data_IF_565033973140
#
_entry.id   IF_565033973140
#
_cell.length_a   1.000
_cell.length_b   1.000
_cell.length_c   1.000
_cell.angle_alpha   90.00
_cell.angle_beta   90.00
_cell.angle_gamma   90.00
#
_symmetry.space_group_name_H-M   'P 1'
#
loop_
_entity.id
_entity.type
_entity.pdbx_description
1 polymer ?
#
# COMPACT_ATOMS: atom_id res chain seq x y z
N UNK A 1 -3.25 -23.97 4.09
CA UNK A 1 -3.61 -23.01 2.43
C UNK A 1 -3.54 -21.19 2.74
N UNK A 2 -2.24 -21.47 3.15
CA UNK A 2 -1.66 -19.90 3.49
C UNK A 2 -1.60 -18.68 2.35
N UNK A 3 -1.30 -19.28 0.92
CA UNK A 3 -1.53 -18.62 -0.14
C UNK A 3 -2.43 -18.05 -0.81
N UNK A 4 -3.94 -18.22 -0.11
CA UNK A 4 -4.77 -17.69 -0.39
C UNK A 4 -5.48 -16.49 0.23
N UNK A 5 -5.05 -16.33 1.82
CA UNK A 5 -4.72 -15.24 2.42
C UNK A 5 -4.70 -14.04 1.68
N UNK A 6 -5.75 -12.69 1.98
CA UNK A 6 -5.90 -11.34 1.29
C UNK A 6 -4.48 -11.22 0.68
N UNK A 7 -3.79 -10.95 2.32
CA UNK A 7 -2.23 -9.91 1.94
C UNK A 7 -1.19 -10.81 1.27
N UNK A 8 -1.34 -12.28 1.35
CA UNK A 8 -0.72 -13.04 1.10
C UNK A 8 -0.49 -12.86 -1.17
N UNK A 9 -2.27 -12.69 -1.25
CA UNK A 9 -2.56 -12.40 -2.65
C UNK A 9 -2.29 -11.73 -3.29
N UNK A 10 -2.14 -10.77 -2.43
CA UNK A 10 -1.59 -8.65 -2.76
C UNK A 10 -0.24 -9.32 -3.18
N UNK A 11 0.86 -9.76 -2.47
CA UNK A 11 2.13 -10.01 -2.10
C UNK A 11 2.35 -10.63 -3.81
N UNK A 12 1.91 -11.42 -3.82
CA UNK A 12 2.32 -12.18 -5.14
C UNK A 12 2.58 -11.16 -6.54
N UNK A 13 1.67 -10.36 -6.35
CA UNK A 13 1.64 -9.02 -7.06
C UNK A 13 2.45 -8.22 -7.01
N UNK A 14 3.02 -7.98 -6.24
CA UNK A 14 4.11 -7.01 -5.45
C UNK A 14 5.73 -7.68 -6.41
N UNK A 15 5.48 -9.25 -5.78
CA UNK A 15 6.44 -10.14 -6.42
C UNK A 15 6.99 -10.52 -7.79
N UNK A 16 6.07 -10.07 -8.79
CA UNK A 16 5.89 -10.80 -9.79
C UNK A 16 6.38 -9.06 -10.41
N UNK A 17 6.01 -7.74 -9.87
CA UNK A 17 6.37 -6.27 -10.24
C UNK A 17 7.55 -5.72 -9.62
N UNK A 18 7.67 -5.90 -8.44
CA UNK A 18 9.13 -5.12 -7.82
C UNK A 18 10.66 -5.68 -8.52
N UNK A 19 11.42 -5.08 -8.96
CA UNK A 19 12.53 -5.72 -9.46
C UNK A 19 13.89 -4.96 -8.34
N UNK A 20 15.09 -5.82 -8.69
CA UNK A 20 16.30 -5.50 -7.60
C UNK A 20 16.31 -3.81 -8.39
N UNK A 21 16.54 -2.69 -7.37
CA UNK A 21 17.01 -1.58 -7.77
C UNK A 21 15.47 -0.66 -7.92
N UNK A 22 14.63 -1.26 -7.89
CA UNK A 22 12.97 -0.17 -7.60
C UNK A 22 12.94 1.06 -6.90
N UNK A 23 12.00 1.61 -6.68
CA UNK A 23 11.69 2.46 -6.11
C UNK A 23 10.41 2.05 -5.54
N UNK A 24 10.30 1.94 -4.50
CA UNK A 24 8.90 1.51 -4.13
C UNK A 24 8.19 2.29 -2.60
N UNK A 25 7.10 2.59 -2.46
CA UNK A 25 6.14 3.27 -1.12
C UNK A 25 5.34 2.04 -0.33
N UNK A 26 5.43 2.33 0.98
CA UNK A 26 4.51 1.34 1.53
C UNK A 26 3.89 2.67 2.69
N UNK A 27 2.42 3.05 2.04
CA UNK A 27 2.14 4.35 1.91
C UNK A 27 1.10 3.84 3.69
N UNK A 28 1.37 2.88 4.15
CA UNK A 28 0.38 2.67 5.44
C UNK A 28 1.46 1.31 6.41
N UNK A 29 2.59 1.89 6.50
CA UNK A 29 3.61 1.29 7.15
C UNK A 29 3.38 0.11 8.27
N UNK A 30 2.34 0.16 9.04
CA UNK A 30 1.53 -0.10 10.16
C UNK A 30 3.03 -0.95 10.92
N UNK A 31 3.11 -2.69 10.91
CA UNK A 31 3.79 -3.49 11.57
C UNK A 31 5.01 -3.93 10.91
N UNK A 32 4.83 -3.20 9.65
CA UNK A 32 6.37 -3.16 8.37
C UNK A 32 6.03 -4.57 7.82
N UNK A 33 5.14 -5.32 7.69
CA UNK A 33 5.18 -6.40 6.64
C UNK A 33 5.68 -6.30 5.40
N UNK A 34 4.92 -5.10 4.54
CA UNK A 34 4.97 -4.88 3.25
C UNK A 34 6.44 -4.00 3.44
N UNK A 35 6.63 -3.20 4.14
CA UNK A 35 7.93 -2.45 4.18
C UNK A 35 9.23 -3.43 3.78
N UNK A 36 9.17 -4.93 4.50
CA UNK A 36 9.89 -5.58 4.66
C UNK A 36 10.25 -6.54 3.49
N UNK A 37 8.63 -6.82 2.74
CA UNK A 37 8.62 -7.90 1.46
C UNK A 37 9.31 -6.58 0.18
N UNK A 38 8.86 -5.36 0.57
CA UNK A 38 9.46 -4.23 -0.68
C UNK A 38 10.85 -4.30 -0.55
N UNK A 39 11.60 -3.76 0.97
CA UNK A 39 12.72 -4.07 0.91
C UNK A 39 13.82 -4.93 0.38
N UNK A 40 13.33 -6.48 -0.01
CA UNK A 40 14.02 -7.71 0.20
C UNK A 40 13.77 -7.66 -1.39
N UNK A 41 12.86 -7.25 -1.69
CA UNK A 41 11.89 -7.39 -3.18
C UNK A 41 12.84 -6.56 -3.81
N UNK A 42 13.49 -5.15 -3.73
CA UNK A 42 14.14 -4.40 -4.29
C UNK A 42 15.62 -4.03 -4.23
N UNK A 43 16.01 -4.65 -3.10
CA UNK A 43 17.38 -5.30 -2.82
C UNK A 43 18.28 -4.19 -2.53
N UNK A 44 19.84 -3.97 -2.74
CA UNK A 44 20.23 -3.26 -1.66
C UNK A 44 20.64 -1.95 -2.51
N UNK A 45 20.11 -2.30 -4.09
CA UNK A 45 20.87 -0.72 -4.79
C UNK A 45 18.99 0.06 -4.86
N UNK A 46 18.07 -0.63 -4.51
CA UNK A 46 16.92 -0.14 -4.55
C UNK A 46 16.22 0.72 -3.33
N UNK A 47 15.43 1.18 -3.26
CA UNK A 47 14.88 2.23 -2.09
C UNK A 47 13.25 2.22 -2.02
N UNK A 48 13.32 2.16 -0.38
CA UNK A 48 11.63 1.73 -0.48
C UNK A 48 11.38 3.19 0.84
N UNK A 49 10.18 3.61 0.63
CA UNK A 49 9.67 5.12 1.46
C UNK A 49 8.34 4.37 2.19
N UNK A 50 8.53 4.18 4.02
CA UNK A 50 7.39 3.62 4.37
C UNK A 50 6.85 5.07 5.27
N UNK A 51 5.39 4.82 5.91
CA UNK A 51 4.83 6.04 5.79
C UNK A 51 3.78 5.69 6.96
N UNK A 52 3.55 6.16 8.02
CA UNK A 52 2.89 6.13 8.96
C UNK A 52 2.65 7.02 10.23
N UNK A 53 1.54 7.58 10.76
CA UNK A 53 1.82 8.70 11.60
C UNK A 53 1.34 8.13 13.08
N UNK A 54 1.32 7.20 13.31
CA UNK A 54 1.37 6.47 14.57
C UNK A 54 2.92 6.16 14.90
N UNK A 55 3.82 6.60 15.82
CA UNK A 55 5.13 6.43 16.45
C UNK A 55 5.13 4.57 16.86
N UNK A 56 3.85 4.17 17.13
CA UNK A 56 3.68 2.82 17.59
C UNK A 56 4.47 2.03 16.37
N UNK A 57 3.70 1.98 14.96
CA UNK A 57 3.87 1.54 14.02
C UNK A 57 5.35 1.72 13.40
N UNK A 58 6.22 3.13 13.38
CA UNK A 58 7.26 3.07 13.07
C UNK A 58 8.39 2.52 13.95
N UNK A 59 8.08 2.61 15.63
CA UNK A 59 8.50 1.34 16.45
C UNK A 59 8.68 -0.25 16.12
N UNK A 60 7.28 -0.23 15.65
CA UNK A 60 7.24 -1.94 15.58
C UNK A 60 7.87 -2.17 14.25
N UNK A 61 7.60 -1.67 13.08
CA UNK A 61 8.36 -1.50 11.80
C UNK A 61 9.59 -1.75 11.91
N UNK A 62 10.19 -0.52 12.53
CA UNK A 62 11.86 -0.81 12.64
C UNK A 62 12.68 -2.00 13.42
N UNK A 63 11.81 -2.30 14.69
CA UNK A 63 12.28 -3.73 15.38
C UNK A 63 12.32 -4.48 14.20
N UNK A 64 10.82 -4.79 13.75
CA UNK A 64 10.67 -5.78 12.41
C UNK A 64 12.00 -5.75 11.60
N UNK A 65 12.04 -5.04 10.79
CA UNK A 65 13.41 -4.73 9.71
C UNK A 65 14.92 -5.26 10.74
N UNK A 66 14.66 -5.18 11.67
CA UNK A 66 16.36 -5.08 12.13
C UNK A 66 16.28 -6.70 12.62
N UNK A 67 14.85 -6.94 13.63
CA UNK A 67 14.92 -8.29 13.77
C UNK A 67 15.16 -9.27 12.45
N UNK A 68 14.61 -8.91 11.28
CA UNK A 68 14.94 -9.39 9.96
C UNK A 68 16.10 -9.75 9.01
N UNK A 69 16.63 -8.84 8.99
CA UNK A 69 18.10 -8.49 8.78
C UNK A 69 17.64 -7.96 7.52
N UNK A 70 16.57 -6.75 7.20
CA UNK A 70 15.89 -6.23 5.71
C UNK A 70 17.49 -5.60 5.39
N UNK A 71 17.93 -5.35 4.00
CA UNK A 71 18.22 -4.85 3.34
C UNK A 71 18.18 -3.10 3.77
N UNK A 72 19.64 -2.60 4.11
CA UNK A 72 19.66 -0.99 4.60
C UNK A 72 18.97 -0.13 3.52
N UNK A 73 17.74 -0.69 2.55
CA UNK A 73 17.83 0.46 1.54
C UNK A 73 16.02 0.99 2.02
N UNK A 74 15.67 1.37 2.90
CA UNK A 74 14.43 1.84 3.55
C UNK A 74 14.66 3.08 4.44
N UNK A 75 13.37 3.94 4.15
CA UNK A 75 13.34 5.21 5.16
C UNK A 75 11.91 5.01 6.06
N UNK A 76 11.68 5.24 6.95
CA UNK A 76 10.66 5.18 7.64
C UNK A 76 10.67 6.60 7.95
N UNK A 77 9.03 7.44 7.85
CA UNK A 77 8.25 8.24 7.90
C UNK A 77 7.22 8.04 9.32
N UNK A 78 7.51 9.11 10.20
CA UNK A 78 6.27 9.67 11.11
C UNK A 78 5.84 10.80 10.17
N UNK A 79 4.76 10.47 9.12
CA UNK A 79 4.50 11.18 8.58
C UNK A 79 3.05 10.83 7.75
N UNK A 80 1.96 11.62 7.14
CA UNK A 80 1.17 11.23 6.81
C UNK A 80 1.43 10.65 5.39
N UNK A 81 0.97 9.49 4.17
CA UNK A 81 0.85 9.18 3.12
C UNK A 81 0.16 10.19 2.18
N UNK A 82 -0.44 11.34 2.58
CA UNK A 82 -0.50 12.37 1.80
C UNK A 82 0.65 12.90 1.65
N UNK A 83 1.83 13.11 1.83
CA UNK A 83 3.22 13.95 1.84
C UNK A 83 4.29 13.11 0.98
N UNK A 84 3.69 11.97 0.60
CA UNK A 84 4.29 10.88 -0.44
C UNK A 84 5.38 11.74 -1.73
N UNK A 85 4.31 12.53 -2.11
CA UNK A 85 4.95 13.54 -3.30
C UNK A 85 5.76 14.12 -2.84
N UNK A 86 6.50 14.72 -1.55
CA UNK A 86 7.53 15.14 -0.85
C UNK A 86 8.90 14.52 -1.39
N UNK A 87 8.85 13.18 -1.52
CA UNK A 87 10.25 12.72 -0.72
C UNK A 87 10.74 11.75 -2.45
N UNK A 88 9.91 11.25 -3.02
CA UNK A 88 10.33 11.10 -4.39
C UNK A 88 9.78 11.74 -5.18
N UNK A 89 10.45 11.84 -7.17
CA UNK A 89 10.22 12.58 -8.05
C UNK A 89 8.80 11.26 -9.01
N UNK A 90 8.13 12.39 -9.57
CA UNK A 90 6.89 11.60 -10.68
C UNK A 90 7.60 10.63 -11.58
N UNK A 91 6.63 10.20 -11.57
CA UNK A 91 6.97 8.82 -12.48
C UNK A 91 8.59 7.70 -12.39
N UNK A 92 8.51 7.91 -11.23
CA UNK A 92 9.59 7.06 -10.58
C UNK A 92 9.47 5.56 -9.64
N UNK A 93 8.35 5.55 -9.13
CA UNK A 93 7.81 4.57 -8.40
C UNK A 93 7.59 3.54 -9.15
N UNK A 94 7.77 1.98 -8.60
CA UNK A 94 7.44 0.93 -9.26
C UNK A 94 6.25 0.23 -8.86
N UNK A 95 6.68 0.44 -7.83
CA UNK A 95 5.11 -0.25 -6.38
C UNK A 95 4.75 0.88 -5.56
N UNK A 96 3.56 0.61 -5.42
CA UNK A 96 2.77 1.60 -3.91
C UNK A 96 1.86 0.42 -3.08
N UNK A 97 1.92 0.56 -1.87
CA UNK A 97 1.14 -0.36 -1.66
C UNK A 97 0.24 0.33 -0.29
N UNK A 98 -0.82 -0.04 -0.07
CA UNK A 98 -2.15 0.80 0.76
C UNK A 98 -2.87 -0.52 1.94
N UNK A 99 -2.35 -0.39 2.95
CA UNK A 99 -3.67 -1.11 3.58
C UNK A 99 -4.51 -0.57 4.14
N UNK A 100 -5.69 -0.21 3.73
CA UNK A 100 -7.13 0.78 3.80
C UNK A 100 -7.15 0.67 5.43
N UNK A 101 -7.13 1.18 6.75
CA UNK A 101 -8.59 0.63 8.23
C UNK A 101 -7.23 1.35 8.93
N UNK A 102 -7.18 0.28 9.94
CA UNK A 102 -6.59 0.86 11.18
C UNK A 102 -5.65 0.08 11.73
N UNK A 103 -4.32 0.19 12.07
CA UNK A 103 -3.70 -0.61 12.69
C UNK A 103 -4.15 -1.62 13.62
N UNK A 104 -3.52 -3.37 13.32
CA UNK A 104 -4.06 -4.23 14.19
C UNK A 104 -3.33 -3.92 15.47
N UNK A 105 -4.07 -3.71 16.76
CA UNK A 105 -3.61 -3.28 17.56
C UNK A 105 -3.44 -1.85 18.42
N UNK A 106 -3.81 -1.38 17.69
CA UNK A 106 -3.27 0.57 17.81
C UNK A 106 -4.71 0.67 18.01
N UNK A 107 -4.52 1.99 17.83
CA UNK A 107 -5.96 3.32 18.12
C UNK A 107 -6.12 2.84 17.05
N UNK A 108 -7.53 2.72 17.31
CA UNK A 108 -9.44 2.32 16.04
C UNK A 108 -9.31 3.72 15.55
N UNK A 109 -9.37 4.84 16.26
CA UNK A 109 -9.81 6.37 15.72
C UNK A 109 -8.74 6.94 15.22
N UNK A 110 -7.76 5.85 14.54
CA UNK A 110 -6.13 7.19 13.80
C UNK A 110 -6.66 6.07 12.57
N UNK A 111 -7.81 5.34 12.68
CA UNK A 111 -7.96 4.96 10.80
C UNK A 111 -7.99 5.79 9.82
N UNK A 112 -7.49 5.15 8.23
CA UNK A 112 -7.44 5.93 7.25
C UNK A 112 -9.14 6.61 7.04
N UNK A 113 -8.82 8.18 6.33
CA UNK A 113 -10.36 8.45 6.15
C UNK A 113 -10.35 8.57 4.41
N UNK A 114 -11.56 8.82 3.96
CA UNK A 114 -12.16 8.80 2.45
C UNK A 114 -10.90 9.92 1.99
N UNK A 115 -10.91 10.86 2.81
CA UNK A 115 -10.79 12.38 1.71
C UNK A 115 -9.29 12.15 1.81
N UNK A 116 -8.19 11.77 3.24
CA UNK A 116 -6.95 11.82 2.61
C UNK A 116 -6.29 10.39 2.28
N UNK A 117 -6.84 9.28 1.80
CA UNK A 117 -6.94 8.14 0.86
C UNK A 117 -7.19 8.97 0.00
N UNK A 118 -8.13 9.35 -0.76
CA UNK A 118 -8.58 9.47 -1.87
C UNK A 118 -7.16 11.20 -2.16
N UNK A 119 -6.52 11.96 -1.50
CA UNK A 119 -5.42 12.46 -1.93
C UNK A 119 -4.07 11.88 -2.00
N UNK A 120 -4.01 10.91 -1.32
CA UNK A 120 -2.52 9.81 -1.04
C UNK A 120 -2.88 8.94 -2.62
N UNK A 121 -4.00 8.84 -2.72
CA UNK A 121 -4.14 7.44 -4.24
C UNK A 121 -4.05 9.03 -5.72
N UNK A 122 -4.34 10.06 -5.68
CA UNK A 122 -4.30 10.93 -6.34
C UNK A 122 -2.24 11.23 -7.17
N UNK A 123 -1.73 11.30 -5.84
CA UNK A 123 -0.80 11.34 -5.73
C UNK A 123 -0.18 10.48 -6.05
N UNK A 124 -0.45 9.37 -5.74
CA UNK A 124 0.25 8.10 -6.01
C UNK A 124 -0.26 7.61 -7.92
N UNK A 125 -0.84 8.17 -8.54
CA UNK A 125 -1.23 8.21 -9.88
C UNK A 125 0.16 8.93 -10.43
N UNK A 126 0.75 9.94 -10.13
CA UNK A 126 1.88 10.91 -10.06
C UNK A 126 3.17 10.46 -10.50
N UNK A 127 3.17 9.63 -9.29
CA UNK A 127 4.27 8.87 -8.55
C UNK A 127 4.70 7.77 -9.58
N UNK A 128 3.85 6.59 -9.36
CA UNK A 128 4.18 5.37 -10.50
C UNK A 128 4.39 5.69 -11.58
N UNK A 129 5.84 5.10 -11.99
CA UNK A 129 6.57 4.76 -13.86
C UNK A 129 5.14 4.02 -14.29
N UNK A 130 5.40 4.50 -15.86
CA UNK A 130 4.81 3.54 -16.92
C UNK A 130 4.69 1.97 -16.64
N UNK A 131 3.85 1.52 -16.35
CA UNK A 131 3.98 -0.33 -16.01
C UNK A 131 4.20 -0.50 -14.55
N UNK A 132 3.76 0.60 -13.74
CA UNK A 132 4.50 0.75 -12.20
C UNK A 132 2.34 0.23 -11.46
N UNK A 133 2.80 -0.47 -10.41
CA UNK A 133 1.77 -0.99 -9.65
C UNK A 133 1.14 -0.20 -8.54
N UNK A 134 -0.12 -0.04 -8.05
CA UNK A 134 -0.64 0.43 -6.98
C UNK A 134 -1.44 -0.61 -6.16
N UNK A 135 -0.85 -1.13 -5.39
CA UNK A 135 -1.70 -2.48 -4.62
C UNK A 135 -2.72 -1.78 -3.36
N UNK A 136 -3.93 -2.35 -3.25
CA UNK A 136 -4.52 -1.71 -2.37
C UNK A 136 -5.44 -3.01 -1.93
N UNK A 137 -4.80 -3.01 -0.41
CA UNK A 137 -6.24 -3.96 0.25
C UNK A 137 -7.09 -2.81 1.33
N UNK A 138 -8.18 -3.66 0.95
CA UNK A 138 -9.38 -2.26 1.77
C UNK A 138 -10.08 -2.95 2.50
N UNK A 139 -9.78 -2.56 3.81
CA UNK A 139 -10.35 -2.98 4.96
C UNK A 139 -12.28 -2.27 5.19
N UNK A 140 -13.01 -2.89 5.68
CA UNK A 140 -14.54 -2.49 5.64
C UNK A 140 -14.90 -3.10 7.44
N UNK A 141 -13.97 -2.76 8.05
CA UNK A 141 -14.26 -2.14 9.61
C UNK A 141 -14.83 -1.59 10.28
N UNK A 142 -15.95 -1.99 11.07
CA UNK A 142 -16.63 -0.76 11.88
C UNK A 142 -17.41 0.46 10.72
N UNK A 143 -18.11 1.21 10.74
CA UNK A 143 -19.44 2.04 10.29
C UNK A 143 -18.15 2.83 9.20
N UNK A 144 -17.17 3.59 9.65
CA UNK A 144 -16.73 4.29 8.61
C UNK A 144 -15.68 4.05 7.68
N UNK A 145 -15.32 2.42 7.86
CA UNK A 145 -14.73 1.47 7.34
C UNK A 145 -15.40 1.25 5.43
N UNK A 146 -16.69 0.97 6.39
CA UNK A 146 -17.83 1.27 4.61
C UNK A 146 -17.77 2.30 4.14
N UNK A 147 -17.73 3.73 4.27
CA UNK A 147 -17.35 4.90 3.90
C UNK A 147 -16.55 4.80 3.12
N UNK A 148 -15.63 4.29 3.87
CA UNK A 148 -13.87 4.65 3.44
C UNK A 148 -13.91 3.80 2.06
N UNK A 149 -14.61 3.02 2.15
CA UNK A 149 -14.54 1.47 1.20
C UNK A 149 -15.30 2.10 -0.46
N UNK A 150 -16.32 2.55 -0.01
CA UNK A 150 -17.34 3.01 -0.77
C UNK A 150 -17.09 4.23 -1.49
N UNK A 151 -16.03 5.04 -1.28
CA UNK A 151 -15.69 6.23 -1.35
C UNK A 151 -14.47 5.70 -2.71
N UNK A 152 -13.76 4.75 -1.82
CA UNK A 152 -12.38 4.39 -2.73
C UNK A 152 -13.09 3.68 -4.12
N UNK A 153 -14.12 2.85 -3.93
CA UNK A 153 -14.28 2.03 -5.07
C UNK A 153 -14.52 2.98 -6.18
N UNK A 154 -15.79 4.09 -5.99
CA UNK A 154 -15.97 5.15 -6.56
C UNK A 154 -15.55 5.80 -7.17
N UNK A 155 -14.08 6.19 -6.59
CA UNK A 155 -13.05 6.86 -7.10
C UNK A 155 -12.07 5.90 -8.10
N UNK A 156 -11.99 4.60 -7.58
CA UNK A 156 -11.20 3.93 -9.12
C UNK A 156 -11.78 3.48 -10.19
N UNK A 157 -13.59 3.43 -9.88
CA UNK A 157 -14.43 3.05 -11.39
C UNK A 157 -13.97 4.21 -12.27
N UNK A 158 -13.91 5.65 -11.48
CA UNK A 158 -13.92 6.81 -12.69
C UNK A 158 -12.25 7.17 -13.30
N UNK A 159 -11.50 6.37 -12.86
CA UNK A 159 -10.00 6.45 -13.68
C UNK A 159 -10.21 6.21 -14.93
N UNK A 160 -9.69 6.46 -15.85
CA UNK A 160 -9.27 6.67 -17.18
C UNK A 160 -8.94 5.48 -17.77
N UNK A 161 -9.50 4.41 -18.31
CA UNK A 161 -9.15 3.13 -19.09
C UNK A 161 -8.06 2.90 -19.79
N UNK A 162 -7.88 4.45 -20.83
CA UNK A 162 -6.87 4.41 -21.09
C UNK A 162 -5.72 4.32 -20.97
N UNK A 163 -5.41 5.15 -19.31
CA UNK A 163 -3.76 5.19 -19.03
C UNK A 163 -3.84 4.24 -17.44
N UNK A 164 -4.98 3.54 -17.08
CA UNK A 164 -5.10 3.23 -16.09
C UNK A 164 -5.87 1.53 -16.00
N UNK A 165 -5.43 0.63 -15.45
CA UNK A 165 -5.90 -0.53 -15.35
C UNK A 165 -6.33 -1.21 -14.22
N UNK A 166 -7.59 -1.27 -13.94
CA UNK A 166 -7.98 -1.40 -12.37
C UNK A 166 -8.27 -2.82 -12.54
N UNK A 167 -8.23 -3.83 -11.53
CA UNK A 167 -8.49 -4.99 -11.27
C UNK A 167 -9.26 -5.18 -9.80
N UNK A 168 -10.41 -5.50 -9.71
CA UNK A 168 -10.71 -5.88 -8.29
C UNK A 168 -10.89 -7.41 -7.78
N UNK A 169 -10.21 -8.13 -7.20
CA UNK A 169 -10.22 -9.71 -6.68
C UNK A 169 -11.26 -9.21 -5.58
N UNK A 170 -11.98 -10.40 -5.76
CA UNK A 170 -12.91 -10.77 -4.44
C UNK A 170 -13.20 -12.14 -3.75
N UNK A 171 -13.19 -12.38 -2.64
CA UNK A 171 -13.77 -13.96 -2.09
C UNK A 171 -14.95 -14.39 -1.83
N UNK A 172 -15.81 -13.97 -3.28
CA UNK A 172 -17.09 -14.55 -3.67
C UNK A 172 -17.95 -15.14 -2.28
N UNK A 173 -17.24 -15.93 -2.15
CA UNK A 173 -17.93 -16.77 -1.20
C UNK A 173 -17.66 -17.07 0.24
N UNK A 174 -16.95 -15.89 0.74
CA UNK A 174 -16.83 -15.32 1.91
C UNK A 174 -17.71 -14.42 3.04
N UNK A 175 -17.98 -14.80 3.90
CA UNK A 175 -19.07 -13.80 4.91
C UNK A 175 -18.22 -12.93 5.08
N UNK A 176 -18.54 -11.67 6.04
CA UNK A 176 -18.33 -11.10 7.25
C UNK A 176 -17.27 -10.14 6.36
N UNK A 177 -17.67 -9.51 5.30
CA UNK A 177 -16.70 -8.83 4.41
C UNK A 177 -15.48 -8.62 4.64
N UNK A 178 -14.73 -9.77 3.74
CA UNK A 178 -13.28 -9.61 3.49
C UNK A 178 -12.61 -8.64 3.16
N UNK A 179 -11.11 -8.20 3.81
CA UNK A 179 -10.60 -7.02 2.91
C UNK A 179 -10.74 -7.32 0.93
N UNK A 180 -10.87 -5.90 0.67
CA UNK A 180 -11.08 -6.31 -0.63
C UNK A 180 -9.82 -6.18 -1.48
N UNK A 181 -9.11 -6.93 -2.23
CA UNK A 181 -7.87 -6.22 -2.96
C UNK A 181 -7.85 -5.56 -4.42
N UNK A 182 -7.64 -4.87 -4.56
CA UNK A 182 -7.49 -3.83 -5.49
C UNK A 182 -5.81 -3.75 -6.26
N UNK A 183 -5.84 -4.29 -7.37
CA UNK A 183 -4.74 -3.55 -8.13
C UNK A 183 -4.75 -2.36 -8.82
N UNK A 184 -3.93 -1.18 -9.22
CA UNK A 184 -4.02 -0.41 -10.52
C UNK A 184 -2.73 -0.68 -11.03
N UNK A 185 -2.62 -0.85 -12.52
CA UNK A 185 -1.59 -0.60 -13.45
C UNK A 185 -1.39 0.61 -14.34
N UNK A 186 -0.26 1.24 -14.30
CA UNK A 186 -0.04 2.01 -14.71
C UNK A 186 0.07 2.18 -16.59
N UNK A 187 -0.64 2.06 -17.34
CA UNK A 187 -0.43 1.58 -18.72
C UNK A 187 0.12 2.72 -19.27
N UNK A 188 0.15 3.87 -19.44
CA UNK A 188 1.11 5.06 -20.42
C UNK A 188 1.48 6.30 -19.41
#
# INVERSE_FOLDING_TARGET
MKIYQITQWCSRFIEEQVKEGDICIDATMGNGNDTLLLSRLAGPDGQVLAFDIQEQALQAARQKLLRENAPANYTLFLESHTHMADHVKPDSVSCIVFNFGYLPGGDHSLATRSETSIQALEQSLTLLKKGGLLSLCIYSGGDSGFEERDALLTWLKKLDSHNYLVIRSDYYNRPNNPPLPVLVIRLH
#
